data_IF_007027729396
#
_entry.id   IF_007027729396
#
_cell.length_a   1.000
_cell.length_b   1.000
_cell.length_c   1.000
_cell.angle_alpha   90.00
_cell.angle_beta   90.00
_cell.angle_gamma   90.00
#
_symmetry.space_group_name_H-M   'P 1'
#
loop_
_entity.id
_entity.type
_entity.pdbx_description
1 polymer ?
#
# COMPACT_ATOMS: atom_id res chain seq x y z
N UNK A 1 8.63 5.82 19.77
CA UNK A 1 8.11 5.77 18.54
C UNK A 1 7.75 4.64 17.58
N UNK A 2 6.77 4.51 16.92
CA UNK A 2 6.14 3.02 16.57
C UNK A 2 7.36 2.34 15.65
N UNK A 3 7.79 0.86 16.03
CA UNK A 3 8.62 0.55 15.55
C UNK A 3 7.96 -0.57 14.39
N UNK A 4 8.24 -0.74 13.25
CA UNK A 4 7.95 -1.02 11.76
C UNK A 4 7.36 -2.49 12.45
N UNK A 5 8.20 -3.59 13.07
CA UNK A 5 7.95 -4.47 13.69
C UNK A 5 6.60 -5.04 14.18
N UNK A 6 6.60 -3.64 14.87
CA UNK A 6 5.38 -4.07 16.13
C UNK A 6 4.18 -3.99 15.81
N UNK A 7 4.06 -3.67 14.24
CA UNK A 7 2.67 -3.26 13.13
C UNK A 7 2.29 -4.96 13.36
N UNK A 8 1.10 -4.93 13.54
CA UNK A 8 0.60 -5.90 12.84
C UNK A 8 1.00 -6.85 11.35
N UNK A 9 0.62 -8.02 11.00
CA UNK A 9 1.15 -8.52 9.76
C UNK A 9 0.98 -7.80 8.75
N UNK A 10 -0.64 -7.58 8.62
CA UNK A 10 -1.41 -7.39 7.95
C UNK A 10 -0.85 -5.88 7.21
N UNK A 11 -0.94 -4.69 8.46
CA UNK A 11 -0.67 -3.51 8.23
C UNK A 11 0.99 -3.37 7.73
N UNK A 12 2.08 -4.50 8.04
CA UNK A 12 2.63 -4.46 7.69
C UNK A 12 2.97 -4.69 5.92
N UNK A 13 2.43 -5.77 5.47
CA UNK A 13 2.17 -6.20 4.03
C UNK A 13 1.78 -5.23 3.31
N UNK A 14 0.34 -4.55 3.80
CA UNK A 14 -0.36 -3.20 3.47
C UNK A 14 0.99 -2.10 3.13
N UNK A 15 1.62 -1.83 3.85
CA UNK A 15 2.56 -0.99 3.23
C UNK A 15 3.58 -1.36 2.58
N UNK A 16 4.29 -2.46 2.81
CA UNK A 16 5.16 -2.76 1.67
C UNK A 16 4.46 -3.12 0.43
N UNK A 17 3.26 -3.34 0.59
CA UNK A 17 2.46 -3.63 -0.84
C UNK A 17 2.77 -2.20 -1.63
N UNK A 18 2.11 -1.19 -0.69
CA UNK A 18 1.73 0.40 -1.72
C UNK A 18 3.16 0.61 -1.68
N UNK A 19 4.36 0.48 -1.34
CA UNK A 19 5.51 1.24 -1.34
C UNK A 19 5.67 0.40 -2.23
N UNK A 20 5.92 -0.76 -3.34
CA UNK A 20 6.43 -1.53 -4.35
C UNK A 20 5.30 -1.26 -5.35
N UNK A 21 4.10 -1.46 -5.19
CA UNK A 21 2.87 -1.29 -6.10
C UNK A 21 3.14 0.26 -6.48
N UNK A 22 2.96 1.50 -5.74
CA UNK A 22 2.30 2.31 -5.95
C UNK A 22 0.84 2.64 -5.15
N UNK A 23 0.09 3.95 -5.45
CA UNK A 23 -1.15 4.00 -4.91
C UNK A 23 -1.95 2.66 -5.12
N UNK A 24 -3.17 2.18 -4.31
CA UNK A 24 -3.63 1.12 -4.54
C UNK A 24 -5.28 1.23 -3.47
N UNK A 25 -6.20 0.88 -4.29
CA UNK A 25 -7.76 0.60 -3.59
C UNK A 25 -7.81 -0.60 -2.91
N UNK A 26 -8.83 -0.71 -1.61
CA UNK A 26 -8.79 -1.62 -0.77
C UNK A 26 -8.88 -3.01 -1.43
N UNK A 27 -9.93 -3.48 -2.16
CA UNK A 27 -10.36 -4.77 -2.81
C UNK A 27 -8.98 -5.33 -3.75
N UNK A 28 -8.22 -4.55 -4.36
CA UNK A 28 -7.32 -5.28 -4.91
C UNK A 28 -5.93 -5.54 -3.78
N UNK A 29 -5.68 -4.71 -2.63
CA UNK A 29 -5.06 -5.09 -1.61
C UNK A 29 -5.49 -6.46 -1.35
N UNK A 30 -6.87 -6.83 -0.77
CA UNK A 30 -7.45 -7.57 -0.14
C UNK A 30 -6.92 -8.72 -1.46
N UNK A 31 -7.31 -8.98 -2.14
CA UNK A 31 -6.88 -9.81 -3.47
C UNK A 31 -5.30 -10.43 -3.44
N UNK A 32 -4.69 -9.75 -3.18
CA UNK A 32 -3.34 -9.39 -3.16
C UNK A 32 -2.31 -9.89 -1.70
N UNK A 33 -3.41 -9.55 -0.80
CA UNK A 33 -2.42 -10.25 0.59
C UNK A 33 -3.49 -11.10 1.00
N UNK A 34 -4.35 -11.66 -0.08
CA UNK A 34 -5.42 -12.50 0.64
C UNK A 34 -5.85 -12.79 1.98
N UNK A 35 -6.41 -12.02 2.16
CA UNK A 35 -6.85 -11.02 2.92
C UNK A 35 -8.78 -10.85 3.19
N UNK A 36 -9.70 -10.62 3.96
CA UNK A 36 -10.74 -10.26 4.54
C UNK A 36 -10.62 -8.32 3.74
N UNK A 37 -11.90 -8.08 3.09
CA UNK A 37 -11.77 -7.01 2.71
C UNK A 37 -12.38 -6.36 3.93
N UNK A 38 -13.13 -6.32 4.61
CA UNK A 38 -13.62 -5.74 5.85
C UNK A 38 -12.53 -5.39 6.69
N UNK A 39 -11.71 -6.55 6.99
CA UNK A 39 -10.19 -6.38 7.62
C UNK A 39 -9.16 -5.11 7.39
N UNK A 40 -8.87 -5.60 5.83
CA UNK A 40 -7.95 -4.73 4.91
C UNK A 40 -8.31 -2.75 5.04
N UNK A 41 -10.19 -2.90 5.16
CA UNK A 41 -10.46 -1.56 4.90
C UNK A 41 -10.25 -0.82 7.01
N UNK A 42 -10.23 -2.17 7.46
CA UNK A 42 -10.31 -1.56 8.80
C UNK A 42 -9.02 -0.92 9.54
N UNK A 43 -7.68 -1.76 8.75
CA UNK A 43 -5.98 -1.64 8.92
C UNK A 43 -6.16 -0.53 8.23
N UNK A 44 -6.70 -0.43 7.10
CA UNK A 44 -6.25 0.83 6.27
C UNK A 44 -6.74 2.34 7.02
N UNK A 45 -7.50 1.91 7.87
CA UNK A 45 -8.45 3.60 8.76
C UNK A 45 -7.08 3.57 9.52
N UNK A 46 -7.01 3.15 10.18
CA UNK A 46 -5.97 2.32 11.32
C UNK A 46 -4.55 3.16 10.66
N UNK A 47 -3.90 2.85 10.04
CA UNK A 47 -2.84 3.37 9.32
C UNK A 47 -3.06 4.65 8.70
N UNK A 48 -4.29 5.38 8.04
CA UNK A 48 -5.06 6.71 7.97
C UNK A 48 -4.42 7.39 9.40
N UNK A 49 -5.14 6.94 10.78
CA UNK A 49 -4.90 7.53 12.00
C UNK A 49 -3.53 7.68 12.41
N UNK A 50 -2.41 6.64 12.06
CA UNK A 50 -1.73 6.38 12.45
C UNK A 50 -0.87 7.69 10.87
N UNK A 51 -1.14 8.51 10.71
CA UNK A 51 -0.54 9.09 9.19
C UNK A 51 0.96 8.37 8.33
N UNK A 52 0.83 7.49 8.40
CA UNK A 52 1.22 5.99 7.58
C UNK A 52 1.21 6.17 6.34
N UNK A 53 -0.64 5.87 6.09
CA UNK A 53 -1.41 6.08 4.51
C UNK A 53 -1.93 7.10 4.48
N UNK A 54 -1.77 7.73 3.58
CA UNK A 54 -3.32 8.97 3.22
C UNK A 54 -3.75 8.45 1.96
N UNK A 55 -4.99 8.79 1.86
CA UNK A 55 -5.71 9.09 1.00
C UNK A 55 -5.74 9.82 -0.38
N UNK A 56 -5.19 9.49 -1.17
CA UNK A 56 -4.73 10.13 -2.86
C UNK A 56 -6.13 11.11 -3.25
N UNK A 57 -5.93 12.53 -3.39
CA UNK A 57 -6.95 13.49 -3.93
C UNK A 57 -6.71 13.48 -5.00
N UNK A 58 -7.73 13.77 -6.18
CA UNK A 58 -7.89 14.51 -6.69
C UNK A 58 -8.45 13.30 -8.55
N UNK A 59 -8.81 13.53 -9.26
CA UNK A 59 -9.64 12.46 -10.63
C UNK A 59 -8.22 11.68 -11.00
N UNK A 60 -7.05 12.04 -11.08
CA UNK A 60 -6.23 11.37 -11.43
C UNK A 60 -5.20 10.44 -10.30
N UNK A 61 -4.34 9.32 -10.85
CA UNK A 61 -3.54 9.19 -10.06
C UNK A 61 -2.27 8.89 -10.77
N UNK A 62 -1.05 9.92 -10.34
CA UNK A 62 0.16 9.62 -11.16
C UNK A 62 1.37 8.90 -10.02
N UNK A 63 1.74 8.02 -10.40
CA UNK A 63 2.88 7.25 -10.18
C UNK A 63 3.96 7.12 -10.56
N UNK A 64 5.28 7.10 -10.03
CA UNK A 64 6.21 6.39 -11.14
C UNK A 64 6.77 4.66 -10.27
N UNK A 65 6.44 3.67 -11.26
CA UNK A 65 7.13 2.38 -11.04
C UNK A 65 8.60 2.51 -10.79
N UNK A 66 9.54 3.77 -12.15
CA UNK A 66 11.02 3.40 -11.83
C UNK A 66 10.95 5.05 -12.12
N UNK A 67 12.23 5.27 -12.38
CA UNK A 67 13.24 6.58 -12.98
C UNK A 67 12.27 7.04 -14.01
N UNK A 68 12.33 5.98 -15.14
CA UNK A 68 11.35 6.81 -16.71
C UNK A 68 10.45 6.44 -17.19
N UNK A 69 9.79 5.67 -16.42
CA UNK A 69 8.27 5.40 -16.24
C UNK A 69 7.03 5.76 -15.23
N UNK A 70 6.26 7.39 -15.75
CA UNK A 70 5.08 7.24 -14.98
C UNK A 70 3.94 6.51 -15.57
N UNK A 71 2.84 6.71 -14.40
CA UNK A 71 1.57 5.84 -14.96
C UNK A 71 0.81 7.04 -14.49
N UNK A 72 0.13 7.48 -15.05
CA UNK A 72 -1.04 8.45 -15.19
C UNK A 72 -2.61 7.75 -15.20
N UNK A 73 -3.37 7.73 -14.46
CA UNK A 73 -4.64 6.93 -14.66
C UNK A 73 -5.64 7.74 -13.92
N UNK A 74 -7.26 7.87 -14.11
CA UNK A 74 -8.40 7.92 -14.06
C UNK A 74 -8.74 7.30 -12.84
N UNK A 75 -9.14 7.78 -11.64
CA UNK A 75 -9.74 7.24 -10.18
C UNK A 75 -10.88 7.35 -10.37
N UNK A 76 -11.38 5.57 -10.56
CA UNK A 76 -12.66 5.08 -10.14
C UNK A 76 -12.66 4.75 -9.01
N UNK A 77 -12.21 4.57 -8.59
CA UNK A 77 -12.52 4.29 -7.08
C UNK A 77 -11.20 4.90 -6.00
N UNK A 78 -11.70 4.86 -4.71
CA UNK A 78 -10.51 5.23 -3.35
C UNK A 78 -9.48 4.85 -3.51
N UNK A 79 -8.35 5.35 -3.27
CA UNK A 79 -6.56 5.20 -3.57
C UNK A 79 -6.17 5.46 -2.26
N UNK A 80 -5.49 4.88 -2.19
CA UNK A 80 -4.26 5.26 -0.75
C UNK A 80 -2.76 4.83 -1.17
N UNK A 81 -2.11 5.70 -0.84
CA UNK A 81 -0.52 6.07 -0.80
C UNK A 81 -0.10 6.02 0.51
N UNK A 82 1.42 5.93 0.51
CA UNK A 82 2.29 6.33 1.27
C UNK A 82 2.31 7.57 1.79
N UNK A 83 2.11 8.46 2.74
CA UNK A 83 2.32 9.60 3.21
C UNK A 83 3.80 9.45 3.56
N UNK A 84 4.82 10.65 3.70
CA UNK A 84 6.19 11.18 4.10
C UNK A 84 6.40 10.34 5.39
N UNK A 85 6.33 10.04 6.39
CA UNK A 85 6.44 9.11 7.66
C UNK A 85 6.24 7.67 6.90
N UNK A 86 5.45 7.52 6.15
CA UNK A 86 5.30 6.19 5.77
C UNK A 86 6.53 5.21 5.35
N UNK A 87 6.87 5.72 4.15
CA UNK A 87 7.63 6.06 3.49
C UNK A 87 8.96 5.87 4.48
N UNK A 88 9.20 6.55 5.49
CA UNK A 88 10.14 6.78 5.91
C UNK A 88 10.67 5.32 7.28
N UNK A 89 9.06 5.28 8.06
CA UNK A 89 9.15 3.80 8.62
C UNK A 89 9.68 2.70 7.36
N UNK A 90 9.60 2.48 6.43
CA UNK A 90 9.70 1.47 6.15
C UNK A 90 11.25 1.57 5.53
N UNK A 91 12.18 2.82 5.17
CA UNK A 91 13.08 2.54 5.09
C UNK A 91 14.44 2.67 6.22
N UNK A 92 13.75 2.24 7.52
CA UNK A 92 14.59 2.03 8.87
C UNK A 92 14.39 0.50 9.33
N UNK A 93 13.13 0.06 8.65
CA UNK A 93 12.91 -1.20 9.07
C UNK A 93 13.80 -2.57 8.53
N UNK A 94 14.55 -2.30 7.70
CA UNK A 94 15.47 -3.16 6.96
C UNK A 94 14.58 -4.71 6.69
N UNK A 95 13.43 -4.20 6.31
CA UNK A 95 12.57 -5.93 6.42
C UNK A 95 12.27 -6.23 5.17
N UNK A 96 12.72 -7.35 4.88
CA UNK A 96 12.45 -8.05 3.40
C UNK A 96 11.19 -8.58 3.85
N UNK A 97 9.80 -8.24 3.68
CA UNK A 97 8.57 -8.84 3.39
C UNK A 97 8.54 -8.71 2.04
N UNK A 98 8.17 -10.42 1.84
CA UNK A 98 7.03 -10.61 0.50
C UNK A 98 6.22 -10.20 0.61
N UNK A 99 5.92 -9.89 -1.10
CA UNK A 99 4.38 -9.68 -1.24
C UNK A 99 4.21 -9.55 -2.68
N UNK A 100 3.00 -10.39 -2.58
CA UNK A 100 2.96 -10.89 -3.85
C UNK A 100 1.57 -10.04 -5.40
N UNK A 101 3.24 -8.92 -6.12
CA UNK A 101 2.64 -7.94 -6.61
C UNK A 101 2.14 -8.58 -8.35
N UNK A 102 2.32 -9.92 -8.05
CA UNK A 102 1.35 -10.41 -9.45
C UNK A 102 -0.11 -10.82 -9.52
N UNK A 103 -0.87 -10.15 -10.49
CA UNK A 103 -2.37 -10.88 -10.10
C UNK A 103 -2.25 -12.54 -10.15
N UNK A 104 -3.31 -12.45 -9.32
CA UNK A 104 -3.62 -13.90 -9.58
C UNK A 104 -3.90 -14.92 -10.45
N UNK A 105 -4.51 -14.53 -11.33
CA UNK A 105 -4.55 -14.86 -12.74
C UNK A 105 -3.02 -15.01 -14.01
N UNK A 106 -1.89 -14.72 -13.16
CA UNK A 106 -0.27 -14.92 -13.60
C UNK A 106 0.60 -15.48 -12.81
N UNK A 107 -0.48 -15.93 -11.73
CA UNK A 107 0.71 -16.85 -11.02
C UNK A 107 0.82 -18.17 -11.73
N UNK A 108 2.10 -18.82 -12.30
CA UNK A 108 2.93 -19.65 -12.83
C UNK A 108 2.94 -20.69 -11.77
#
# INVERSE_FOLDING_TARGET
MSDFSGLPELDQKILVYIHKAGPVFPAKLAKRLASDLGEVRSRIQELCKARLLERVTGSEIVFRKDKRNAIRKHRNHTYFTLTRQGKHLLRRADTEIDVNLRPPWLQA
#
